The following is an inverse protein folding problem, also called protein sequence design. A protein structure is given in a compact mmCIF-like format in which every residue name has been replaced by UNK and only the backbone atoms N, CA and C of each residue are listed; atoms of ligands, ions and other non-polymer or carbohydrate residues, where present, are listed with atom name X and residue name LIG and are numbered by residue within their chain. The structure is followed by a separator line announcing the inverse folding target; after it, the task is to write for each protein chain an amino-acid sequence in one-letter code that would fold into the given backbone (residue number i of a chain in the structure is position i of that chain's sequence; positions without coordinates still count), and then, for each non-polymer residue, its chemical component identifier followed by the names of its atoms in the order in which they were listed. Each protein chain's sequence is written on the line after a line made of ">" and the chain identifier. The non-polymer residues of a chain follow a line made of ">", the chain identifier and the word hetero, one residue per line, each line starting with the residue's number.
data_IF_935748251360
#
_entry.id   IF_935748251360
#
_cell.length_a   1.000
_cell.length_b   1.000
_cell.length_c   1.000
_cell.angle_alpha   90.00
_cell.angle_beta   90.00
_cell.angle_gamma   90.00
#
_symmetry.space_group_name_H-M   'P 1'
#
loop_
_entity.id
_entity.type
_entity.pdbx_description
1 polymer ?
#
# COMPACT_ATOMS: atom_id res chain seq x y z
N UNK A 1 8.11 -10.42 2.33
CA UNK A 1 7.33 -9.79 1.45
C UNK A 1 7.21 -10.89 0.82
N UNK A 2 5.76 -10.56 0.47
CA UNK A 2 4.84 -11.13 -0.68
C UNK A 2 4.07 -10.42 -1.04
N UNK A 3 3.58 -10.64 -2.65
CA UNK A 3 2.66 -10.07 -3.15
C UNK A 3 2.02 -11.55 -4.37
N UNK A 4 1.10 -11.29 -4.18
CA UNK A 4 -0.09 -11.49 -5.41
C UNK A 4 -1.07 -10.93 -6.11
N UNK A 5 -1.45 -11.64 -6.98
CA UNK A 5 -3.04 -11.47 -7.77
C UNK A 5 -4.01 -12.34 -7.15
N UNK A 6 -5.22 -10.98 -6.39
CA UNK A 6 -6.50 -11.80 -6.38
C UNK A 6 -7.44 -11.55 -6.74
N UNK A 7 -8.21 -11.76 -8.23
CA UNK A 7 -8.86 -11.10 -9.09
C UNK A 7 -8.55 -10.41 -9.49
N UNK A 8 -9.19 -8.94 -9.09
CA UNK A 8 -8.81 -7.78 -9.94
C UNK A 8 -8.16 -7.03 -8.80
N UNK A 9 -7.53 -7.58 -7.89
CA UNK A 9 -6.60 -7.17 -6.64
C UNK A 9 -5.10 -7.53 -6.99
N UNK A 10 -4.47 -6.40 -6.27
CA UNK A 10 -2.98 -7.12 -5.89
C UNK A 10 -2.91 -6.90 -4.24
N UNK A 11 -2.56 -7.79 -4.07
CA UNK A 11 -2.06 -8.33 -1.91
C UNK A 11 -0.83 -7.79 -1.89
N UNK A 12 -0.93 -7.08 -0.91
CA UNK A 12 0.90 -6.67 -1.14
C UNK A 12 1.10 -6.71 0.59
N UNK A 13 1.62 -8.04 1.09
CA UNK A 13 1.97 -8.83 2.04
C UNK A 13 3.29 -8.17 2.77
N UNK A 14 3.20 -7.58 3.85
CA UNK A 14 4.63 -6.99 4.37
C UNK A 14 5.05 -7.40 5.77
N UNK A 15 6.12 -7.74 6.29
CA UNK A 15 5.96 -8.48 7.55
C UNK A 15 7.26 -7.22 8.71
N UNK A 16 7.27 -7.11 9.14
CA UNK A 16 8.21 -6.34 9.98
C UNK A 16 7.97 -7.03 11.22
N UNK A 17 9.20 -6.92 12.23
CA UNK A 17 9.52 -7.62 13.49
C UNK A 17 9.45 -6.47 14.82
N UNK A 18 9.16 -5.17 13.62
CA UNK A 18 8.77 -3.92 14.83
C UNK A 18 7.36 -4.21 14.99
N UNK A 19 6.64 -4.82 16.75
CA UNK A 19 5.26 -4.76 17.01
C UNK A 19 4.81 -3.90 16.91
N UNK A 20 5.49 -2.15 16.94
CA UNK A 20 4.45 -1.08 16.69
C UNK A 20 3.54 -0.90 15.66
N UNK A 21 2.03 -1.05 15.88
CA UNK A 21 1.15 -0.85 14.67
C UNK A 21 1.15 0.78 14.05
N UNK A 22 1.22 0.91 12.59
CA UNK A 22 1.42 2.15 12.56
C UNK A 22 0.30 2.84 12.38
N UNK A 23 0.28 4.29 12.52
CA UNK A 23 -1.08 5.39 12.97
C UNK A 23 -0.63 5.90 11.92
N UNK A 24 -1.60 5.85 11.00
CA UNK A 24 -2.10 7.41 10.03
C UNK A 24 -2.27 8.69 10.42
N UNK A 25 -1.02 9.61 9.88
CA UNK A 25 -1.40 11.40 10.26
C UNK A 25 -2.61 11.64 9.75
N UNK A 26 -2.86 13.06 9.74
CA UNK A 26 -3.76 13.95 9.15
C UNK A 26 -2.56 14.33 7.72
N UNK A 27 -3.57 13.95 6.10
CA UNK A 27 -2.56 14.99 5.35
C UNK A 27 -2.49 16.46 5.66
N UNK A 28 -0.95 16.42 5.61
CA UNK A 28 0.21 17.76 6.00
C UNK A 28 0.88 18.62 4.72
N UNK A 29 0.28 19.16 4.04
CA UNK A 29 1.08 19.32 3.09
C UNK A 29 2.87 20.29 2.69
N UNK A 30 3.04 20.64 4.45
CA UNK A 30 3.86 21.25 5.12
C UNK A 30 4.68 20.30 5.75
N UNK A 31 4.23 19.31 6.37
CA UNK A 31 4.99 18.27 6.59
C UNK A 31 6.20 17.69 6.18
N UNK A 32 7.41 17.69 6.45
CA UNK A 32 8.43 16.46 6.26
C UNK A 32 8.17 15.36 6.47
N UNK A 33 7.82 14.04 5.79
CA UNK A 33 8.12 12.90 6.02
C UNK A 33 6.26 12.43 6.78
N UNK A 34 6.89 11.11 6.98
CA UNK A 34 5.44 10.19 7.71
C UNK A 34 4.01 10.11 6.93
N UNK A 35 4.12 10.87 5.24
CA UNK A 35 3.00 10.44 4.87
C UNK A 35 2.99 9.32 4.39
N UNK A 36 3.67 8.19 4.44
CA UNK A 36 4.17 6.52 3.79
C UNK A 36 2.56 6.12 4.01
N UNK A 37 1.98 5.94 5.05
CA UNK A 37 0.82 5.16 5.22
C UNK A 37 -0.16 5.59 5.03
N UNK A 38 -0.24 7.57 4.88
CA UNK A 38 -1.43 8.11 4.16
C UNK A 38 -1.86 7.94 2.54
N UNK A 39 -0.96 7.66 1.99
CA UNK A 39 -0.66 7.54 0.41
C UNK A 39 -1.12 6.14 0.39
N UNK A 40 -0.46 5.42 1.52
CA UNK A 40 -0.95 3.56 1.58
C UNK A 40 -2.78 3.95 1.38
N UNK A 41 -3.07 4.49 2.40
CA UNK A 41 -4.37 4.15 2.48
C UNK A 41 -5.53 5.38 1.84
N UNK A 42 -4.95 6.23 1.07
CA UNK A 42 -5.49 6.96 -0.21
C UNK A 42 -5.55 5.79 -1.55
N UNK A 43 -4.68 5.10 -1.71
CA UNK A 43 -4.69 4.11 -2.95
C UNK A 43 -5.29 2.63 -2.49
N UNK A 44 -4.98 2.26 -0.96
CA UNK A 44 -5.85 0.48 -0.90
C UNK A 44 -7.18 0.54 -1.50
N UNK A 45 -7.88 -0.12 -1.84
CA UNK A 45 -9.32 -0.54 -1.35
C UNK A 45 -9.14 -1.35 0.21
N UNK A 46 -8.18 -1.96 0.55
CA UNK A 46 -8.31 -2.59 2.37
C UNK A 46 -6.77 -2.36 2.59
N UNK A 47 -6.63 -2.18 3.72
CA UNK A 47 -5.46 -2.36 4.57
C UNK A 47 -5.97 -2.99 5.87
N UNK A 48 -5.11 -3.72 6.14
CA UNK A 48 -5.10 -4.62 7.61
C UNK A 48 -3.55 -5.03 7.95
N UNK A 49 -3.76 -4.62 9.69
CA UNK A 49 -2.72 -4.96 10.23
C UNK A 49 -2.70 -5.73 11.46
N UNK A 50 -2.33 -6.74 11.82
CA UNK A 50 -2.09 -8.18 12.52
C UNK A 50 -1.24 -8.01 13.61
N UNK A 51 -1.12 -8.03 14.44
CA UNK A 51 -0.09 -8.22 15.56
C UNK A 51 0.80 -9.76 15.23
N UNK A 52 1.85 -9.53 15.12
CA UNK A 52 2.06 -11.79 15.15
C UNK A 52 3.57 -12.05 16.53
N UNK A 53 3.71 -12.82 16.72
CA UNK A 53 4.69 -12.99 17.79
C UNK A 53 5.94 -12.30 17.08
N UNK A 54 6.37 -11.99 16.72
CA UNK A 54 7.79 -11.80 15.80
C UNK A 54 7.62 -10.42 15.80
N UNK A 55 6.37 -9.37 15.58
CA UNK A 55 6.44 -7.80 15.31
C UNK A 55 4.89 -8.00 14.25
N UNK A 56 4.84 -7.59 13.33
CA UNK A 56 3.69 -7.52 12.82
C UNK A 56 3.56 -7.79 10.96
N UNK A 57 2.43 -8.46 10.72
CA UNK A 57 1.96 -8.37 9.20
C UNK A 57 0.82 -7.45 9.25
N UNK A 58 1.38 -6.62 7.83
CA UNK A 58 0.69 -5.55 6.82
C UNK A 58 0.26 -6.10 5.21
N UNK A 59 -0.96 -6.25 5.05
CA UNK A 59 -1.77 -6.54 4.24
C UNK A 59 -2.57 -5.06 3.74
N UNK A 60 -1.96 -5.22 2.32
CA UNK A 60 -2.54 -3.65 1.16
C UNK A 60 -3.46 -4.58 0.15
N UNK A 61 -4.30 -3.94 -0.08
CA UNK A 61 -5.20 -4.55 -1.43
C UNK A 61 -5.01 -3.52 -2.17
N UNK A 62 -4.58 -3.35 -3.37
CA UNK A 62 -4.58 -2.55 -4.59
C UNK A 62 -5.51 -3.20 -5.65
N UNK A 63 -6.38 -2.07 -5.96
CA UNK A 63 -7.02 -2.32 -7.40
C UNK A 63 -5.97 -2.72 -8.60
N UNK A 64 -5.87 -3.84 -9.12
CA UNK A 64 -5.16 -4.38 -10.62
C UNK A 64 -6.02 -3.76 -11.63
N UNK A 65 -6.33 -2.57 -11.86
CA UNK A 65 -6.83 -2.13 -13.49
C UNK A 65 -6.88 -3.06 -14.45
N UNK A 66 -8.18 -3.66 -15.22
CA UNK A 66 -7.95 -4.57 -16.54
C UNK A 66 -7.15 -4.10 -18.02
N UNK A 67 -7.08 -2.87 -17.41
CA UNK A 67 -6.37 -2.10 -19.24
C UNK A 67 -5.35 -1.70 -19.23
N UNK A 68 -4.31 -2.15 -19.87
CA UNK A 68 -3.14 -1.87 -20.00
C UNK A 68 -2.88 -0.93 -21.34
N UNK A 69 -3.92 -0.16 -21.61
CA UNK A 69 -4.05 0.82 -22.52
C UNK A 69 -3.89 2.10 -22.41
N UNK A 70 -3.69 2.09 -21.11
CA UNK A 70 -3.34 4.18 -20.92
C UNK A 70 -2.40 4.26 -20.25
N UNK A 71 -0.96 4.33 -20.32
CA UNK A 71 0.06 4.70 -19.75
C UNK A 71 0.13 4.97 -17.80
N UNK A 72 0.23 4.20 -17.37
CA UNK A 72 0.89 3.88 -16.25
C UNK A 72 1.95 5.17 -15.99
N UNK A 73 2.68 5.07 -17.37
CA UNK A 73 4.17 5.62 -17.25
C UNK A 73 4.29 6.96 -18.14
N UNK A 74 3.33 7.85 -17.80
CA UNK A 74 3.67 9.02 -18.87
C UNK A 74 4.58 8.72 -19.59
N UNK A 75 4.38 8.65 -20.92
CA UNK A 75 6.04 8.42 -22.17
C UNK A 75 4.54 8.18 -23.27
N UNK A 76 4.17 9.15 -23.81
CA UNK A 76 3.95 9.34 -24.93
C UNK A 76 5.17 9.15 -26.08
N UNK A 77 5.70 8.19 -27.22
CA UNK A 77 6.52 8.70 -27.94
C UNK A 77 5.72 9.36 -28.87
N UNK A 78 6.59 10.52 -29.21
CA UNK A 78 6.49 11.22 -30.55
C UNK A 78 7.16 9.97 -31.90
#
# INVERSE_FOLDING_TARGET
>A
MELRVAGDLVEVVVWDSDPVLPVARAADAGRVGQHGLEIVMAIAQGFEVQREPVGKRITARIALPDDLGGDVTGRRPQ
#
